data_IF_036279339503
#
_entry.id   IF_036279339503
#
_cell.length_a   1.000
_cell.length_b   1.000
_cell.length_c   1.000
_cell.angle_alpha   90.00
_cell.angle_beta   90.00
_cell.angle_gamma   90.00
#
_symmetry.space_group_name_H-M   'P 1'
#
loop_
_entity.id
_entity.type
_entity.pdbx_description
1 polymer ?
#
# COMPACT_ATOMS: atom_id res chain seq x y z
N UNK A 1 -2.08 -46.19 13.57
CA UNK A 1 -1.59 -44.99 14.79
C UNK A 1 -0.59 -44.79 13.74
N UNK A 2 0.56 -45.00 14.09
CA UNK A 2 2.00 -44.41 13.45
C UNK A 2 1.83 -44.16 12.39
N UNK A 3 1.50 -44.71 11.58
CA UNK A 3 1.53 -44.48 10.26
C UNK A 3 1.17 -43.47 9.55
N UNK A 4 -0.16 -43.15 9.92
CA UNK A 4 -0.93 -41.69 9.72
C UNK A 4 -0.31 -40.32 10.20
N UNK A 5 0.21 -40.52 11.37
CA UNK A 5 1.03 -39.00 12.19
C UNK A 5 2.18 -39.16 11.29
N UNK A 6 2.77 -39.49 11.10
CA UNK A 6 4.32 -39.84 10.29
C UNK A 6 3.92 -39.26 8.85
N UNK A 7 3.15 -39.60 8.15
CA UNK A 7 1.86 -39.10 6.94
C UNK A 7 2.14 -37.73 6.99
N UNK A 8 1.15 -37.21 7.62
CA UNK A 8 0.97 -35.79 8.38
C UNK A 8 1.72 -35.18 8.40
N UNK A 9 2.63 -35.28 9.26
CA UNK A 9 3.73 -34.84 9.54
C UNK A 9 4.73 -34.34 8.77
N UNK A 10 4.94 -35.77 7.81
CA UNK A 10 5.62 -35.46 6.49
C UNK A 10 5.24 -33.77 5.77
N UNK A 11 3.71 -33.97 5.23
CA UNK A 11 3.11 -33.21 4.24
C UNK A 11 3.24 -31.62 5.61
N UNK A 12 3.29 -31.97 6.98
CA UNK A 12 3.07 -30.45 8.07
C UNK A 12 4.61 -30.21 7.28
N UNK A 13 5.88 -31.05 7.51
CA UNK A 13 6.82 -29.86 6.99
C UNK A 13 6.96 -29.70 5.36
N UNK A 14 6.39 -30.15 4.50
CA UNK A 14 6.40 -29.43 2.91
C UNK A 14 5.80 -28.06 2.98
N UNK A 15 4.65 -28.03 3.98
CA UNK A 15 3.87 -26.76 3.97
C UNK A 15 4.33 -25.46 5.19
N UNK A 16 5.75 -25.66 5.21
CA UNK A 16 6.20 -24.89 6.23
C UNK A 16 6.30 -23.53 5.73
N UNK A 17 6.39 -23.23 4.02
CA UNK A 17 6.73 -21.93 3.37
C UNK A 17 5.13 -21.26 3.48
N UNK A 18 4.19 -22.20 2.82
CA UNK A 18 2.92 -21.42 2.70
C UNK A 18 2.59 -21.05 4.68
N UNK A 19 2.76 -22.01 5.27
CA UNK A 19 2.42 -21.19 7.05
C UNK A 19 2.99 -20.03 7.00
N UNK A 20 4.19 -19.94 6.63
CA UNK A 20 5.60 -18.68 6.31
C UNK A 20 4.78 -17.47 5.70
N UNK A 21 3.97 -17.80 4.67
CA UNK A 21 3.38 -16.70 3.87
C UNK A 21 2.18 -15.98 4.56
N UNK A 22 1.50 -17.46 5.38
CA UNK A 22 0.16 -16.52 6.13
C UNK A 22 0.69 -15.73 7.13
N UNK A 23 1.60 -15.74 7.74
CA UNK A 23 2.58 -15.15 8.99
C UNK A 23 3.25 -13.81 8.57
N UNK A 24 3.94 -13.70 7.49
CA UNK A 24 4.45 -13.12 7.08
C UNK A 24 4.65 -12.79 5.39
N UNK A 25 3.43 -12.76 4.62
CA UNK A 25 3.91 -12.83 3.26
C UNK A 25 4.89 -12.03 2.41
N UNK A 26 5.43 -10.67 3.25
CA UNK A 26 5.88 -9.75 2.42
C UNK A 26 7.37 -10.77 2.45
N UNK A 27 8.02 -11.50 3.06
CA UNK A 27 9.41 -12.04 3.58
C UNK A 27 9.23 -13.43 3.22
N UNK A 28 8.08 -13.90 2.36
CA UNK A 28 8.41 -15.12 2.09
C UNK A 28 8.88 -15.51 0.84
N UNK A 29 9.81 -16.79 0.34
CA UNK A 29 10.64 -17.14 -0.64
C UNK A 29 8.74 -17.51 -1.78
N UNK A 30 8.10 -17.06 -2.35
CA UNK A 30 6.92 -17.56 -3.39
C UNK A 30 7.33 -19.14 -4.14
N UNK A 31 8.55 -19.02 -4.33
CA UNK A 31 8.96 -19.83 -5.35
C UNK A 31 8.84 -21.40 -4.24
N UNK A 32 8.94 -21.41 -3.41
CA UNK A 32 8.48 -22.73 -2.22
C UNK A 32 7.31 -22.65 -1.85
N UNK A 33 5.97 -21.62 -2.08
CA UNK A 33 5.28 -21.94 -1.67
C UNK A 33 4.52 -23.29 -2.62
N UNK A 34 4.18 -24.20 -1.91
CA UNK A 34 3.38 -25.26 -2.44
C UNK A 34 1.75 -24.61 -2.70
N UNK A 35 1.49 -24.48 -4.27
CA UNK A 35 -0.20 -23.94 -4.39
C UNK A 35 -0.96 -24.68 -5.14
N UNK A 36 -0.36 -26.25 -5.64
CA UNK A 36 -0.95 -27.09 -6.59
C UNK A 36 -2.65 -27.73 -5.22
N UNK A 37 -2.82 -27.36 -3.82
CA UNK A 37 -3.59 -27.99 -3.90
C UNK A 37 -4.67 -27.06 -3.38
N UNK A 38 -4.20 -25.79 -3.72
CA UNK A 38 -5.45 -24.60 -3.15
C UNK A 38 -6.02 -24.43 -4.82
N UNK A 39 -5.73 -25.10 -6.21
CA UNK A 39 -5.91 -25.13 -7.18
C UNK A 39 -5.70 -23.14 -7.99
N UNK A 40 -4.74 -22.75 -6.84
CA UNK A 40 -4.65 -21.07 -7.54
C UNK A 40 -3.54 -20.96 -8.34
N UNK A 41 -3.55 -20.64 -9.31
CA UNK A 41 -2.45 -19.83 -10.86
C UNK A 41 -1.38 -19.18 -9.72
N UNK A 42 -0.37 -19.26 -10.08
CA UNK A 42 0.90 -19.31 -9.76
C UNK A 42 0.81 -17.44 -10.18
N UNK A 43 1.03 -17.24 -11.84
CA UNK A 43 0.13 -16.09 -11.63
C UNK A 43 -0.22 -14.80 -11.02
N UNK A 44 -1.54 -15.35 -10.87
CA UNK A 44 -2.50 -14.70 -9.71
C UNK A 44 -2.01 -14.64 -8.55
N UNK A 45 -1.35 -15.20 -8.08
CA UNK A 45 -0.73 -15.51 -6.34
C UNK A 45 0.79 -14.26 -6.51
N UNK A 46 1.39 -14.16 -7.52
CA UNK A 46 2.85 -13.39 -8.40
C UNK A 46 1.74 -11.93 -7.80
N UNK A 47 0.83 -12.09 -8.61
CA UNK A 47 -0.14 -10.15 -8.93
C UNK A 47 -0.44 -9.91 -7.67
N UNK A 48 -1.38 -10.57 -6.83
CA UNK A 48 -1.43 -10.34 -5.63
C UNK A 48 -0.48 -9.61 -4.46
N UNK A 49 1.22 -10.95 -4.91
CA UNK A 49 1.92 -10.34 -3.77
C UNK A 49 2.52 -9.08 -4.49
N UNK A 50 2.63 -9.00 -5.28
CA UNK A 50 3.10 -7.47 -6.24
C UNK A 50 1.79 -6.29 -5.50
N UNK A 51 0.82 -6.45 -5.48
CA UNK A 51 -0.06 -5.14 -5.49
C UNK A 51 0.16 -5.06 -3.92
N UNK A 52 0.29 -6.32 -2.37
CA UNK A 52 0.65 -6.19 -1.30
C UNK A 52 2.09 -5.49 -0.95
N UNK A 53 2.95 -5.79 -1.77
CA UNK A 53 4.55 -4.75 -1.91
C UNK A 53 4.06 -3.72 -2.10
N UNK A 54 3.37 -3.11 -2.77
CA UNK A 54 3.17 -1.71 -3.41
C UNK A 54 2.32 -0.97 -2.02
N UNK A 55 1.31 -2.07 -2.06
CA UNK A 55 0.71 -1.32 -0.68
C UNK A 55 1.55 -0.79 0.81
N UNK A 56 2.29 -1.92 1.09
CA UNK A 56 3.33 -1.54 1.91
C UNK A 56 4.26 -0.29 2.22
N UNK A 57 4.86 -0.54 0.18
CA UNK A 57 5.36 0.83 -0.10
C UNK A 57 4.79 1.79 0.53
N UNK A 58 3.87 2.29 -0.07
CA UNK A 58 3.23 3.27 -0.42
C UNK A 58 2.67 3.79 0.83
N UNK A 59 2.19 2.49 2.18
CA UNK A 59 2.42 3.32 3.73
C UNK A 59 3.00 3.98 4.37
N UNK A 60 4.28 3.42 3.93
CA UNK A 60 5.46 4.39 4.83
C UNK A 60 5.51 5.80 3.72
N UNK A 61 5.32 5.91 2.75
CA UNK A 61 5.36 7.21 1.90
C UNK A 61 4.20 7.96 2.00
N UNK A 62 2.96 7.33 2.60
CA UNK A 62 1.80 8.13 2.73
C UNK A 62 2.50 8.77 4.69
N UNK A 63 3.09 8.30 5.44
CA UNK A 63 3.35 8.47 6.17
C UNK A 63 4.19 9.32 6.32
N UNK A 64 5.25 9.88 5.55
CA UNK A 64 6.23 10.35 5.63
C UNK A 64 5.51 11.80 4.50
N UNK A 65 4.47 11.80 3.50
CA UNK A 65 4.14 12.88 3.02
C UNK A 65 3.16 13.51 4.33
N UNK A 66 2.28 12.83 5.40
CA UNK A 66 1.54 13.50 6.29
C UNK A 66 2.45 14.54 6.77
N UNK A 67 4.28 13.72 7.41
CA UNK A 67 4.98 14.35 8.31
C UNK A 67 5.28 15.77 7.68
N UNK A 68 5.69 15.59 6.80
CA UNK A 68 6.04 17.08 5.67
C UNK A 68 4.86 18.27 6.03
N UNK A 69 3.37 17.44 5.29
CA UNK A 69 2.29 18.67 5.73
C UNK A 69 2.27 19.22 7.20
N UNK A 70 2.35 18.16 7.89
CA UNK A 70 2.36 18.82 9.30
C UNK A 70 3.70 20.09 9.79
N UNK A 71 4.70 19.45 9.16
CA UNK A 71 6.02 20.50 9.04
C UNK A 71 5.66 21.69 8.63
N UNK A 72 5.23 21.62 7.42
CA UNK A 72 4.88 22.96 6.75
C UNK A 72 4.23 23.63 7.28
N UNK A 73 2.98 23.03 7.70
CA UNK A 73 1.93 24.08 8.80
C UNK A 73 2.71 24.40 9.81
N UNK A 74 3.31 23.96 10.96
CA UNK A 74 3.74 24.21 11.59
C UNK A 74 5.02 25.91 11.41
N UNK A 75 5.70 25.30 10.25
CA UNK A 75 6.33 26.90 9.51
C UNK A 75 5.77 27.93 9.08
N UNK A 76 4.74 27.40 8.81
CA UNK A 76 3.62 28.58 8.02
C UNK A 76 3.46 29.21 9.32
N UNK A 77 2.82 28.78 10.61
CA UNK A 77 2.30 29.31 11.71
C UNK A 77 3.73 30.11 12.25
N UNK A 78 5.05 29.86 12.21
CA UNK A 78 6.36 30.70 12.88
C UNK A 78 6.70 31.44 12.31
N UNK A 79 6.19 31.60 10.97
CA UNK A 79 6.58 32.54 9.63
C UNK A 79 5.62 33.80 10.10
N UNK A 80 4.46 33.30 10.09
CA UNK A 80 2.61 34.41 10.22
C UNK A 80 3.47 34.99 11.75
N UNK A 81 3.56 34.54 13.04
CA UNK A 81 3.96 34.77 14.10
C UNK A 81 5.12 35.87 13.80
N UNK A 82 6.42 35.89 12.92
CA UNK A 82 7.62 36.54 13.01
C UNK A 82 7.01 37.42 12.01
N UNK A 83 6.11 37.55 11.09
CA UNK A 83 5.61 38.48 10.23
C UNK A 83 6.77 38.55 8.78
N UNK A 84 7.20 37.80 9.04
CA UNK A 84 8.13 36.90 7.76
C UNK A 84 7.57 36.81 6.50
N UNK A 85 6.52 37.77 5.69
CA UNK A 85 6.01 37.65 4.78
C UNK A 85 6.62 37.26 3.31
N UNK A 86 7.53 37.89 3.11
CA UNK A 86 8.42 37.00 2.04
C UNK A 86 8.50 35.66 2.28
N UNK A 87 9.23 35.48 2.88
CA UNK A 87 9.35 33.50 3.61
C UNK A 87 8.26 32.86 2.94
N UNK A 88 7.00 33.28 3.67
CA UNK A 88 5.59 32.89 3.70
C UNK A 88 5.33 32.56 1.84
N UNK A 89 5.51 33.53 1.15
CA UNK A 89 5.04 33.22 -0.51
C UNK A 89 6.26 32.47 -1.41
N UNK A 90 7.41 31.65 -0.62
CA UNK A 90 8.41 30.80 -0.92
C UNK A 90 7.64 29.09 -0.82
N UNK A 91 7.28 29.09 0.64
CA UNK A 91 6.67 28.01 1.04
C UNK A 91 6.08 27.13 0.04
N UNK A 92 6.20 25.42 -0.21
CA UNK A 92 5.39 24.88 -1.11
C UNK A 92 4.09 24.71 -0.72
N UNK A 93 3.26 24.99 -1.76
CA UNK A 93 1.52 24.85 -1.72
C UNK A 93 1.67 22.96 -1.04
N UNK A 94 0.75 23.21 -0.52
CA UNK A 94 0.12 21.75 0.28
C UNK A 94 -0.58 21.01 -1.06
N UNK A 95 -1.21 21.54 -1.89
CA UNK A 95 -1.79 21.30 -3.43
C UNK A 95 -0.03 20.42 -4.40
N UNK A 96 1.05 21.30 -4.09
CA UNK A 96 1.56 20.65 -4.98
C UNK A 96 2.44 19.42 -4.65
N UNK A 97 2.62 19.20 -3.20
CA UNK A 97 3.03 18.26 -2.41
C UNK A 97 1.87 16.93 -2.99
N UNK A 98 0.89 17.17 -2.64
CA UNK A 98 -0.23 16.15 -3.00
C UNK A 98 -0.48 15.65 -3.93
N UNK A 99 -0.53 16.09 -4.95
CA UNK A 99 -0.09 16.25 -6.68
C UNK A 99 1.34 15.44 -6.53
N UNK A 100 2.15 15.93 -6.53
CA UNK A 100 3.45 15.32 -6.74
C UNK A 100 2.97 13.47 -6.28
N UNK A 101 2.35 13.38 -5.08
CA UNK A 101 2.35 12.24 -4.29
C UNK A 101 1.66 11.34 -5.06
N UNK A 102 0.62 12.03 -5.32
CA UNK A 102 -0.73 11.06 -6.84
C UNK A 102 0.27 11.24 -7.99
N UNK A 103 0.65 11.78 -8.61
CA UNK A 103 1.61 11.66 -9.93
C UNK A 103 2.41 10.10 -9.42
N UNK A 104 3.38 10.51 -8.35
CA UNK A 104 4.14 9.18 -8.48
C UNK A 104 3.45 7.75 -7.97
N UNK A 105 2.16 7.98 -7.29
CA UNK A 105 1.22 6.69 -7.15
C UNK A 105 0.52 6.03 -8.00
N UNK A 106 -0.13 7.31 -9.28
CA UNK A 106 -1.15 6.78 -10.42
C UNK A 106 0.17 6.17 -11.09
N UNK A 107 1.22 6.90 -11.25
CA UNK A 107 2.36 5.66 -12.60
C UNK A 107 2.83 4.45 -11.74
N UNK A 108 2.88 4.23 -10.89
CA UNK A 108 3.17 2.81 -9.94
C UNK A 108 2.25 1.93 -9.96
N UNK A 109 1.07 2.57 -10.10
CA UNK A 109 0.06 1.75 -9.64
C UNK A 109 -1.02 1.45 -11.73
N UNK A 110 -0.34 2.29 -12.11
CA UNK A 110 -0.68 1.56 -13.90
C UNK A 110 0.13 1.10 -14.59
N UNK A 111 1.57 0.80 -13.66
CA UNK A 111 2.31 -0.13 -14.50
C UNK A 111 1.93 -1.87 -13.80
N UNK A 112 1.09 -1.90 -12.86
CA UNK A 112 0.59 -2.94 -12.16
C UNK A 112 -0.89 -3.57 -12.91
N UNK A 113 -1.66 -2.63 -12.93
CA UNK A 113 -2.84 -2.35 -13.91
C UNK A 113 -2.72 -3.41 -15.08
N UNK A 114 -1.53 -2.56 -15.97
CA UNK A 114 -1.10 -3.03 -17.37
C UNK A 114 -0.64 -4.42 -16.90
N UNK A 115 0.05 -4.50 -16.09
CA UNK A 115 0.47 -6.12 -16.19
C UNK A 115 -0.89 -6.87 -16.03
N UNK A 116 -1.59 -6.43 -15.23
CA UNK A 116 -2.96 -7.48 -15.14
C UNK A 116 -3.79 -7.88 -16.13
N UNK A 117 -3.91 -6.69 -16.95
CA UNK A 117 -4.89 -6.97 -18.01
C UNK A 117 -3.71 -7.63 -18.89
N UNK A 118 -2.37 -7.76 -19.20
CA UNK A 118 -1.66 -8.59 -20.21
C UNK A 118 -1.67 -9.93 -19.27
N UNK A 119 -1.41 -9.97 -17.86
CA UNK A 119 -2.33 -11.76 -17.86
C UNK A 119 -3.49 -12.21 -17.29
N UNK A 120 -4.41 -11.40 -18.74
CA UNK A 120 -5.94 -11.58 -18.35
C UNK A 120 -6.58 -11.72 -16.89
N UNK A 121 -6.22 -10.79 -15.93
CA UNK A 121 -6.19 -10.96 -14.19
C UNK A 121 -7.08 -9.41 -13.94
N UNK A 122 -8.18 -9.54 -14.83
CA UNK A 122 -9.07 -8.10 -14.32
C UNK A 122 -9.92 -8.28 -13.03
N UNK A 123 -9.60 -7.87 -11.58
CA UNK A 123 -10.49 -7.35 -11.08
C UNK A 123 -10.38 -5.29 -10.80
N UNK A 124 -11.32 -4.79 -10.96
CA UNK A 124 -11.85 -3.45 -10.61
C UNK A 124 -10.93 -3.26 -9.38
N UNK A 125 -10.05 -2.63 -9.38
CA UNK A 125 -9.49 -1.83 -8.10
C UNK A 125 -9.67 -0.09 -8.39
N UNK A 126 -10.94 -0.04 -6.89
CA UNK A 126 -11.13 1.50 -6.77
C UNK A 126 -10.21 2.40 -6.64
N UNK A 127 -9.91 3.29 -7.22
CA UNK A 127 -8.31 4.26 -7.38
C UNK A 127 -8.09 4.74 -5.96
N UNK A 128 -8.72 4.67 -5.07
CA UNK A 128 -8.81 5.36 -2.95
C UNK A 128 -8.82 4.35 -2.54
N UNK A 129 -7.92 4.11 -1.45
CA UNK A 129 -7.94 3.12 -0.30
C UNK A 129 -9.25 3.16 0.57
N UNK A 130 -9.93 2.46 0.86
CA UNK A 130 -11.51 2.41 1.17
C UNK A 130 -11.52 2.86 3.21
N UNK A 131 -10.35 3.02 3.28
CA UNK A 131 -9.97 3.09 4.46
C UNK A 131 -10.10 4.70 5.32
N UNK A 132 -10.41 5.77 3.55
CA UNK A 132 -11.07 7.29 3.96
C UNK A 132 -12.20 7.40 3.58
N UNK A 133 -13.63 6.25 3.54
CA UNK A 133 -14.99 6.74 4.30
C UNK A 133 -15.50 6.36 5.20
N UNK A 134 -14.86 6.75 6.82
CA UNK A 134 -15.96 6.07 7.75
C UNK A 134 -15.63 7.43 8.57
N UNK A 135 -17.39 8.68 8.67
CA UNK A 135 -17.75 9.20 9.26
C UNK A 135 -17.45 10.76 9.17
N UNK A 136 -17.88 11.59 8.36
CA UNK A 136 -18.58 13.21 9.09
C UNK A 136 -19.25 13.59 7.74
N UNK A 137 -20.48 13.95 7.97
CA UNK A 137 -21.11 14.92 7.73
C UNK A 137 -20.75 15.74 6.54
N UNK A 138 -21.06 15.93 5.64
CA UNK A 138 -20.84 16.70 4.24
C UNK A 138 -21.54 17.99 4.98
N UNK A 139 -21.00 18.95 5.51
CA UNK A 139 -21.69 20.35 6.14
C UNK A 139 -20.69 21.59 5.41
N UNK A 140 -20.88 22.35 4.68
CA UNK A 140 -20.21 23.59 4.43
C UNK A 140 -18.99 24.41 4.68
N UNK A 141 -18.27 24.83 3.86
CA UNK A 141 -17.07 25.36 3.90
C UNK A 141 -17.25 26.39 5.00
N UNK A 142 -15.74 26.42 5.90
CA UNK A 142 -15.37 27.54 6.70
C UNK A 142 -14.22 27.87 6.24
N UNK A 143 -14.24 28.98 5.40
CA UNK A 143 -12.83 30.05 5.32
C UNK A 143 -11.72 30.24 6.63
N UNK A 144 -10.94 29.98 6.55
CA UNK A 144 -9.66 30.71 7.44
C UNK A 144 -8.37 30.73 6.21
#
# INVERSE_FOLDING_TARGET
MQDGFAERFEQFKTNKSTLAFMVNPLNTNTNEINIEPFGIDAGSLQMQLLDLKIKDLWSGKFTELKSKLEELEIQKCMHIAQHKWTVLKEIPRVEALIFEYITEYNRKNLLTETKKTVFGLNRYVSPIPNTWCSGTSCGSPLKC
#
